data_IF_250069204738
#
_entry.id   IF_250069204738
#
_cell.length_a   1.000
_cell.length_b   1.000
_cell.length_c   1.000
_cell.angle_alpha   90.00
_cell.angle_beta   90.00
_cell.angle_gamma   90.00
#
_symmetry.space_group_name_H-M   'P 1'
#
loop_
_entity.id
_entity.type
_entity.pdbx_description
1 polymer ?
#
# COMPACT_ATOMS: atom_id res chain seq x y z
N UNK A 1 -9.37 -17.12 -3.13
CA UNK A 1 -10.14 -15.37 -3.79
C UNK A 1 -9.30 -14.83 -4.70
N UNK A 2 -9.50 -14.55 -5.60
CA UNK A 2 -8.78 -13.94 -6.79
C UNK A 2 -8.97 -12.50 -7.58
N UNK A 3 -8.98 -11.06 -7.08
CA UNK A 3 -9.28 -10.29 -7.34
C UNK A 3 -8.21 -9.40 -8.54
N UNK A 4 -9.18 -9.18 -9.53
CA UNK A 4 -7.91 -8.44 -10.65
C UNK A 4 -8.23 -7.00 -10.21
N UNK A 5 -6.68 -6.44 -10.31
CA UNK A 5 -6.70 -4.81 -10.21
C UNK A 5 -7.63 -3.83 -10.87
N UNK A 6 -8.26 -2.95 -10.56
CA UNK A 6 -8.95 -1.77 -10.84
C UNK A 6 -9.03 -0.69 -10.63
N UNK A 7 -7.61 -0.55 -10.15
CA UNK A 7 -7.35 0.96 -9.21
C UNK A 7 -5.46 0.85 -9.50
N UNK A 8 -4.83 1.82 -9.99
CA UNK A 8 -4.33 2.46 -10.00
C UNK A 8 -3.61 3.86 -8.91
N UNK A 9 -2.46 3.88 -8.32
CA UNK A 9 -2.28 4.39 -7.41
C UNK A 9 -0.42 5.08 -8.10
N UNK A 10 -0.58 5.52 -8.67
CA UNK A 10 0.95 6.32 -8.83
C UNK A 10 1.50 7.76 -8.32
N UNK A 11 2.31 7.27 -8.00
CA UNK A 11 3.40 8.23 -7.39
C UNK A 11 4.33 8.86 -8.72
N UNK A 12 4.02 10.34 -8.73
CA UNK A 12 5.15 10.87 -9.99
C UNK A 12 5.93 11.84 -8.97
N UNK A 13 6.88 12.30 -9.78
CA UNK A 13 8.05 13.45 -9.18
C UNK A 13 8.38 14.23 -10.31
N UNK A 14 8.09 15.69 -10.03
CA UNK A 14 8.77 16.83 -10.88
C UNK A 14 10.22 17.25 -9.83
N UNK A 15 11.07 17.49 -10.88
CA UNK A 15 11.61 18.76 -10.66
C UNK A 15 12.63 19.32 -11.44
N UNK A 16 13.13 20.47 -11.30
CA UNK A 16 13.81 21.35 -12.10
C UNK A 16 14.92 21.97 -11.42
N UNK A 17 16.13 22.04 -12.48
CA UNK A 17 17.32 23.38 -11.74
C UNK A 17 16.89 24.08 -12.67
N UNK A 18 17.23 25.25 -11.86
CA UNK A 18 17.78 26.63 -12.14
C UNK A 18 18.32 27.88 -11.45
N UNK A 19 18.86 28.40 -12.63
CA UNK A 19 19.92 29.26 -11.57
C UNK A 19 19.23 30.37 -10.52
N UNK A 20 18.47 30.34 -9.88
CA UNK A 20 17.65 30.76 -8.76
C UNK A 20 16.83 30.14 -8.05
N UNK A 21 16.11 29.31 -6.83
CA UNK A 21 15.50 28.57 -6.26
C UNK A 21 13.76 29.11 -6.66
N UNK A 22 13.75 30.44 -6.95
CA UNK A 22 12.26 31.26 -7.05
C UNK A 22 11.95 30.54 -8.64
N UNK A 23 13.06 30.23 -9.34
CA UNK A 23 12.46 29.81 -10.76
C UNK A 23 12.38 28.47 -11.02
N UNK A 24 13.49 27.68 -9.99
CA UNK A 24 12.75 25.86 -9.62
C UNK A 24 11.28 25.82 -9.78
N UNK A 25 11.38 26.87 -8.70
CA UNK A 25 10.05 26.55 -7.66
C UNK A 25 8.31 26.71 -8.47
N UNK A 26 9.00 27.96 -9.39
CA UNK A 26 7.66 28.17 -10.49
C UNK A 26 7.97 27.53 -11.76
N UNK A 27 8.77 26.72 -12.18
CA UNK A 27 9.16 25.96 -13.04
C UNK A 27 8.02 24.61 -12.38
N UNK A 28 8.51 23.46 -11.37
CA UNK A 28 7.62 22.58 -11.07
C UNK A 28 6.18 23.24 -10.72
N UNK A 29 6.33 24.04 -10.34
CA UNK A 29 4.74 24.20 -9.64
C UNK A 29 3.85 24.67 -11.34
N UNK A 30 4.40 25.47 -12.59
CA UNK A 30 3.66 25.11 -13.90
C UNK A 30 3.27 24.12 -14.93
N UNK A 31 4.11 23.16 -14.31
CA UNK A 31 4.32 21.91 -14.73
C UNK A 31 3.15 20.67 -13.85
N UNK A 32 3.24 21.12 -12.77
CA UNK A 32 2.33 20.53 -12.05
C UNK A 32 0.65 21.28 -12.33
N UNK A 33 0.11 22.28 -12.47
CA UNK A 33 -0.97 23.27 -12.51
C UNK A 33 -1.47 22.62 -14.20
N UNK A 34 -0.16 22.36 -14.89
CA UNK A 34 -0.56 21.69 -16.13
C UNK A 34 -0.41 20.39 -16.20
N UNK A 35 -0.27 19.36 -15.40
CA UNK A 35 -0.98 18.58 -14.92
C UNK A 35 -2.57 17.95 -14.58
N UNK A 36 -2.15 18.90 -13.30
CA UNK A 36 -3.81 18.86 -12.68
C UNK A 36 -5.27 19.65 -13.62
N UNK A 37 -4.66 20.73 -14.28
CA UNK A 37 -5.65 21.06 -15.45
C UNK A 37 -6.53 19.73 -16.42
N UNK A 38 -5.54 18.53 -16.92
CA UNK A 38 -5.38 18.00 -17.33
C UNK A 38 -6.36 16.90 -17.22
N UNK A 39 -6.66 16.37 -15.22
CA UNK A 39 -6.97 15.03 -14.85
C UNK A 39 -8.40 15.13 -15.02
N UNK A 40 -9.16 15.95 -15.36
CA UNK A 40 -10.42 16.00 -15.96
C UNK A 40 -10.64 15.03 -16.67
N UNK A 41 -9.52 14.70 -17.59
CA UNK A 41 -10.09 13.97 -19.37
C UNK A 41 -9.92 12.40 -18.35
N UNK A 42 -9.27 12.18 -17.40
CA UNK A 42 -9.29 10.65 -16.67
C UNK A 42 -10.69 10.18 -16.01
N UNK A 43 -11.05 11.47 -15.60
CA UNK A 43 -12.18 11.56 -14.67
C UNK A 43 -11.67 11.59 -12.94
N UNK A 44 -10.51 11.73 -13.10
CA UNK A 44 -9.95 12.47 -11.88
C UNK A 44 -10.14 12.88 -10.98
N UNK A 45 -10.88 13.05 -9.50
CA UNK A 45 -10.88 14.48 -8.94
C UNK A 45 -9.75 14.67 -8.15
N UNK A 46 -10.15 15.71 -7.44
CA UNK A 46 -9.42 16.13 -6.60
C UNK A 46 -8.94 15.38 -5.71
N UNK A 47 -10.38 14.36 -4.75
CA UNK A 47 -9.72 13.96 -3.57
C UNK A 47 -8.45 12.71 -4.19
N UNK A 48 -8.52 12.01 -5.41
CA UNK A 48 -8.03 11.05 -5.32
C UNK A 48 -6.27 11.85 -6.13
N UNK A 49 -6.25 12.97 -5.92
CA UNK A 49 -4.44 13.43 -6.17
C UNK A 49 -4.19 14.38 -4.76
N UNK A 50 -2.74 14.24 -4.09
CA UNK A 50 -1.95 14.83 -3.88
C UNK A 50 -0.91 15.21 -4.13
N UNK A 51 -0.35 16.32 -3.19
CA UNK A 51 1.07 16.76 -4.08
C UNK A 51 1.77 16.81 -2.39
N UNK A 52 3.00 16.55 -2.47
CA UNK A 52 3.62 16.71 -1.27
C UNK A 52 4.06 18.31 -1.40
N UNK A 53 4.63 18.76 0.03
CA UNK A 53 5.47 20.16 0.15
C UNK A 53 6.61 20.22 -1.25
N UNK A 54 6.94 21.38 -1.63
CA UNK A 54 8.19 21.49 -2.32
C UNK A 54 9.18 21.27 -1.41
N UNK A 55 10.20 21.53 -2.21
CA UNK A 55 11.77 20.86 -1.53
C UNK A 55 12.37 22.04 -2.58
N UNK A 56 13.44 22.96 -2.02
CA UNK A 56 14.53 23.44 -3.11
C UNK A 56 15.40 23.33 -1.76
N UNK A 57 16.61 22.64 -2.77
CA UNK A 57 18.41 22.99 -2.29
C UNK A 57 19.09 23.51 -3.69
N UNK A 58 20.36 24.07 -2.77
CA UNK A 58 21.52 24.20 -3.69
C UNK A 58 21.64 23.22 -4.58
N UNK A 59 22.09 23.04 -5.99
CA UNK A 59 22.94 21.71 -6.78
C UNK A 59 24.39 22.35 -6.76
N UNK A 60 25.41 21.35 -6.75
CA UNK A 60 26.90 21.49 -6.98
C UNK A 60 27.20 20.76 -7.82
N UNK A 61 27.96 21.29 -8.71
CA UNK A 61 28.69 20.34 -9.36
C UNK A 61 30.31 20.45 -9.00
N UNK A 62 31.00 19.80 -9.70
CA UNK A 62 32.49 19.42 -9.42
C UNK A 62 33.31 19.63 -10.54
N UNK A 63 34.34 20.38 -10.36
CA UNK A 63 34.98 21.01 -11.39
C UNK A 63 36.46 19.85 -11.93
N UNK A 64 36.84 19.64 -12.85
CA UNK A 64 38.28 18.94 -13.18
C UNK A 64 39.39 18.94 -11.75
N UNK A 65 39.26 20.15 -11.27
CA UNK A 65 40.31 20.55 -10.06
C UNK A 65 39.64 20.12 -8.63
N UNK A 66 38.21 19.29 -8.90
CA UNK A 66 37.96 19.10 -7.61
C UNK A 66 37.29 19.90 -6.40
N UNK A 67 37.46 21.39 -7.37
CA UNK A 67 36.70 22.45 -6.79
C UNK A 67 35.06 22.37 -6.87
N UNK A 68 34.27 22.54 -5.78
CA UNK A 68 32.87 22.70 -5.38
C UNK A 68 32.36 23.87 -6.62
N UNK A 69 31.58 23.91 -7.23
CA UNK A 69 31.16 25.13 -7.95
C UNK A 69 29.31 24.91 -8.14
N UNK A 70 28.59 25.99 -7.15
CA UNK A 70 27.18 26.13 -6.95
C UNK A 70 26.62 26.39 -9.07
N UNK A 71 25.94 24.97 -9.50
CA UNK A 71 25.19 25.26 -10.65
C UNK A 71 24.21 25.22 -10.61
N UNK A 72 22.92 25.63 -9.71
CA UNK A 72 22.08 26.37 -9.80
C UNK A 72 21.31 25.36 -8.10
N UNK A 73 19.99 25.61 -8.00
CA UNK A 73 19.09 25.22 -7.57
C UNK A 73 17.91 24.35 -7.52
N UNK A 74 17.42 23.51 -7.14
CA UNK A 74 16.98 22.20 -7.60
C UNK A 74 15.86 22.27 -6.79
N UNK A 75 14.42 22.38 -7.06
CA UNK A 75 12.97 21.90 -6.73
C UNK A 75 12.42 20.83 -7.44
N UNK A 76 12.02 20.34 -6.06
CA UNK A 76 11.20 18.64 -6.75
C UNK A 76 10.23 18.40 -5.52
N UNK A 77 8.97 18.22 -6.52
CA UNK A 77 7.56 18.09 -5.38
C UNK A 77 6.95 16.59 -6.48
N UNK A 78 7.03 15.90 -4.75
CA UNK A 78 5.81 14.58 -5.61
C UNK A 78 4.08 14.66 -5.77
N UNK A 79 4.19 14.03 -6.61
CA UNK A 79 2.64 13.80 -7.03
C UNK A 79 2.15 12.17 -6.67
N UNK A 80 0.99 12.26 -5.98
CA UNK A 80 0.08 10.83 -5.92
C UNK A 80 -0.78 10.75 -6.56
N UNK A 81 -1.40 9.83 -7.65
CA UNK A 81 -2.76 9.94 -7.84
C UNK A 81 -3.06 8.77 -8.31
N UNK A 82 -4.57 8.73 -7.94
CA UNK A 82 -5.30 7.56 -7.55
C UNK A 82 -6.22 7.12 -9.10
N UNK A 83 -6.31 6.20 -9.80
CA UNK A 83 -6.96 6.31 -10.80
C UNK A 83 -7.79 5.12 -11.08
N UNK A 84 -8.98 5.62 -10.71
CA UNK A 84 -10.02 4.01 -10.50
C UNK A 84 -10.50 3.23 -11.86
N UNK A 85 -10.01 3.77 -13.17
CA UNK A 85 -10.16 3.31 -14.45
C UNK A 85 -8.75 2.74 -15.27
N UNK A 86 -8.15 1.24 -14.75
CA UNK A 86 -7.06 1.12 -14.84
C UNK A 86 -6.70 1.38 -16.35
N UNK A 87 -8.12 0.69 -17.43
CA UNK A 87 -7.68 0.73 -18.78
C UNK A 87 -7.09 2.24 -19.21
N UNK A 88 -6.98 3.29 -18.41
CA UNK A 88 -6.44 4.69 -18.69
C UNK A 88 -5.31 4.83 -18.15
N UNK A 89 -4.62 4.25 -17.98
CA UNK A 89 -3.38 4.07 -16.78
C UNK A 89 -2.46 4.46 -18.12
N UNK A 90 -2.34 4.15 -19.23
CA UNK A 90 -1.39 4.04 -20.06
C UNK A 90 -1.26 5.72 -20.65
N UNK A 91 -2.43 6.05 -20.99
CA UNK A 91 -3.31 7.29 -21.48
C UNK A 91 -2.28 8.39 -20.61
N UNK A 92 -2.68 7.98 -19.29
CA UNK A 92 -2.76 9.25 -18.22
C UNK A 92 -1.12 8.99 -18.24
N UNK A 93 -0.16 8.16 -18.26
CA UNK A 93 1.17 7.99 -18.15
C UNK A 93 1.60 9.35 -19.27
N UNK A 94 0.96 9.10 -20.05
CA UNK A 94 1.58 9.55 -21.91
C UNK A 94 1.62 10.76 -21.47
N UNK A 95 0.27 11.10 -21.05
CA UNK A 95 0.23 12.99 -20.78
C UNK A 95 1.00 13.63 -19.45
N UNK A 96 1.25 12.90 -18.36
CA UNK A 96 2.10 13.30 -17.40
C UNK A 96 3.46 13.73 -18.04
N UNK A 97 3.61 12.49 -19.12
CA UNK A 97 5.50 13.19 -19.71
C UNK A 97 5.07 14.21 -20.25
N UNK A 98 4.17 14.30 -21.79
CA UNK A 98 3.88 15.19 -22.45
C UNK A 98 3.57 16.56 -21.42
N UNK A 99 3.20 16.69 -20.16
CA UNK A 99 3.41 17.87 -19.32
C UNK A 99 4.78 17.95 -18.45
N UNK A 100 5.40 17.12 -18.85
CA UNK A 100 7.06 16.98 -18.77
C UNK A 100 7.03 16.68 -16.65
N UNK A 101 6.22 15.93 -16.41
CA UNK A 101 6.74 15.12 -15.29
C UNK A 101 7.79 14.23 -15.78
N UNK A 102 8.78 14.05 -14.70
CA UNK A 102 10.07 14.37 -14.97
C UNK A 102 10.09 12.44 -14.48
N UNK A 103 9.67 11.94 -13.29
CA UNK A 103 9.79 10.59 -13.12
C UNK A 103 8.41 10.39 -12.72
N UNK A 104 8.18 8.98 -12.99
CA UNK A 104 7.41 7.97 -12.58
C UNK A 104 8.10 6.72 -11.42
N UNK A 105 7.84 7.39 -10.16
CA UNK A 105 8.59 6.58 -9.30
C UNK A 105 8.00 5.14 -9.12
N UNK A 106 6.88 4.39 -9.21
CA UNK A 106 5.83 3.86 -8.81
C UNK A 106 4.77 4.02 -9.61
N UNK A 107 4.08 2.67 -9.79
CA UNK A 107 2.49 2.31 -9.43
C UNK A 107 2.34 1.03 -9.18
N UNK A 108 1.11 1.38 -8.39
CA UNK A 108 0.57 0.17 -7.33
C UNK A 108 -0.69 -0.09 -7.92
N UNK A 109 -0.77 -1.31 -8.03
CA UNK A 109 -2.26 -2.10 -8.90
C UNK A 109 -2.79 -2.61 -7.55
N UNK A 110 -4.37 -1.89 -7.02
CA UNK A 110 -4.61 -2.47 -6.29
C UNK A 110 -6.40 -2.90 -6.44
N UNK A 111 -7.10 -3.58 -5.90
CA UNK A 111 -8.93 -4.01 -5.99
C UNK A 111 -9.62 -2.74 -5.19
N UNK A 112 -10.45 -2.36 -5.55
CA UNK A 112 -11.84 -1.56 -4.83
C UNK A 112 -11.87 -2.45 -3.86
N UNK A 113 -12.54 -3.90 -4.62
CA UNK A 113 -13.08 -5.24 -3.93
C UNK A 113 -11.82 -5.88 -2.75
N UNK A 114 -10.51 -5.44 -2.44
CA UNK A 114 -9.82 -5.54 -1.29
C UNK A 114 -10.24 -5.73 -0.07
N UNK A 115 -11.03 -5.26 0.33
CA UNK A 115 -11.87 -4.88 1.34
C UNK A 115 -12.76 -5.61 1.57
N UNK A 116 -13.61 -6.33 1.24
CA UNK A 116 -14.78 -7.03 1.00
C UNK A 116 -14.42 -8.02 0.71
N UNK A 117 -13.69 -8.16 -0.37
CA UNK A 117 -12.52 -9.85 -0.23
C UNK A 117 -11.54 -10.54 1.21
N UNK A 118 -11.62 -9.38 1.83
CA UNK A 118 -10.61 -9.90 3.14
C UNK A 118 -11.67 -9.51 3.80
N UNK A 119 -12.69 -9.63 4.00
CA UNK A 119 -14.24 -9.77 5.06
C UNK A 119 -14.50 -11.38 5.07
N UNK A 120 -14.52 -11.55 3.63
CA UNK A 120 -15.41 -12.92 3.03
C UNK A 120 -14.07 -14.13 3.23
N UNK A 121 -12.85 -13.45 3.29
CA UNK A 121 -11.67 -14.36 3.64
C UNK A 121 -11.77 -14.95 5.11
N UNK A 122 -11.90 -14.22 6.19
CA UNK A 122 -11.64 -14.00 7.21
C UNK A 122 -12.67 -14.87 7.89
N UNK A 123 -14.22 -14.36 7.15
CA UNK A 123 -15.65 -15.07 7.51
C UNK A 123 -15.22 -16.87 6.98
N UNK A 124 -14.74 -17.00 5.86
CA UNK A 124 -14.29 -18.74 5.87
C UNK A 124 -13.50 -19.62 6.38
N UNK A 125 -12.21 -18.77 6.50
CA UNK A 125 -11.64 -19.26 7.87
C UNK A 125 -11.93 -19.56 8.46
N UNK A 126 -12.83 -18.37 9.64
CA UNK A 126 -13.41 -18.89 10.71
C UNK A 126 -14.65 -19.88 11.00
N UNK A 127 -15.09 -20.27 9.48
CA UNK A 127 -16.24 -21.37 9.61
C UNK A 127 -15.44 -22.70 9.47
N UNK A 128 -14.21 -22.70 8.63
CA UNK A 128 -13.47 -24.05 8.57
C UNK A 128 -12.88 -24.51 9.77
N UNK A 129 -12.00 -23.39 10.78
CA UNK A 129 -11.64 -24.00 12.02
C UNK A 129 -12.82 -24.22 12.73
N UNK A 130 -14.06 -23.59 12.73
CA UNK A 130 -15.20 -24.08 13.82
C UNK A 130 -15.42 -25.45 13.16
N UNK A 131 -15.49 -25.72 12.20
CA UNK A 131 -15.71 -27.14 11.23
C UNK A 131 -14.85 -28.45 11.18
N UNK A 132 -13.24 -27.92 11.29
CA UNK A 132 -12.39 -28.57 12.09
C UNK A 132 -12.52 -28.91 13.10
N UNK A 133 -12.32 -28.34 14.47
CA UNK A 133 -12.57 -28.18 15.73
C UNK A 133 -13.66 -28.89 16.35
N UNK A 134 -15.22 -29.15 15.15
CA UNK A 134 -16.03 -29.56 15.61
C UNK A 134 -15.78 -31.26 15.40
N UNK A 135 -15.26 -31.79 14.36
CA UNK A 135 -14.78 -32.71 13.73
C UNK A 135 -13.53 -33.14 14.19
N UNK A 136 -12.96 -32.87 14.80
CA UNK A 136 -12.01 -33.02 15.27
C UNK A 136 -12.36 -33.71 16.96
N UNK A 137 -13.43 -32.37 17.97
CA UNK A 137 -13.99 -33.15 19.01
C UNK A 137 -14.70 -34.14 18.99
N UNK A 138 -15.41 -34.35 17.81
CA UNK A 138 -16.31 -35.93 17.54
C UNK A 138 -15.64 -36.78 17.30
N UNK A 139 -14.35 -37.22 16.92
CA UNK A 139 -13.56 -38.17 16.47
C UNK A 139 -12.90 -38.81 17.88
N UNK A 140 -12.53 -37.56 18.54
CA UNK A 140 -12.12 -37.93 20.22
C UNK A 140 -13.44 -38.47 20.96
N UNK A 141 -14.56 -38.40 20.51
CA UNK A 141 -15.35 -38.36 21.44
C UNK A 141 -16.39 -37.27 22.55
N UNK A 142 -15.43 -36.29 22.43
CA UNK A 142 -15.96 -35.42 23.37
C UNK A 142 -17.08 -33.91 22.26
N UNK A 143 -17.25 -33.11 22.98
CA UNK A 143 -17.88 -31.90 22.56
C UNK A 143 -16.89 -30.89 22.62
N UNK A 144 -17.37 -29.74 21.58
CA UNK A 144 -16.23 -28.28 21.57
C UNK A 144 -16.51 -27.76 22.31
N UNK A 145 -15.99 -27.34 23.48
CA UNK A 145 -16.37 -26.35 24.20
C UNK A 145 -16.74 -24.61 23.57
N UNK A 146 -16.49 -24.00 24.91
CA UNK A 146 -16.55 -22.15 24.52
C UNK A 146 -15.09 -22.18 23.86
N UNK A 147 -14.91 -20.86 23.20
CA UNK A 147 -14.01 -20.62 22.72
C UNK A 147 -12.98 -19.98 23.77
N UNK A 148 -11.57 -20.15 24.11
CA UNK A 148 -10.74 -19.85 25.21
C UNK A 148 -10.16 -18.78 24.69
N UNK A 149 -9.83 -18.72 23.65
CA UNK A 149 -8.65 -17.87 22.86
C UNK A 149 -8.85 -17.63 21.39
N UNK A 150 -8.60 -16.40 20.98
CA UNK A 150 -8.46 -16.56 19.38
C UNK A 150 -6.97 -15.98 18.51
N UNK A 151 -6.29 -16.53 18.58
CA UNK A 151 -5.29 -15.84 17.72
C UNK A 151 -5.39 -15.95 16.23
N UNK A 152 -4.96 -14.67 16.19
CA UNK A 152 -5.17 -14.28 14.05
C UNK A 152 -3.54 -14.16 14.11
N UNK A 153 -2.87 -14.51 13.82
CA UNK A 153 -1.42 -14.07 13.88
C UNK A 153 -1.52 -13.77 12.17
N UNK A 154 -1.78 -12.56 11.88
CA UNK A 154 -1.10 -11.56 10.72
C UNK A 154 0.25 -11.64 11.02
N UNK A 155 0.86 -12.60 10.33
CA UNK A 155 2.49 -12.80 10.09
C UNK A 155 3.04 -11.47 9.31
N UNK A 156 3.14 -10.90 9.51
CA UNK A 156 4.08 -9.85 8.47
C UNK A 156 5.39 -10.03 8.82
N UNK A 157 5.21 -11.53 8.20
CA UNK A 157 7.30 -11.82 7.82
C UNK A 157 7.37 -11.44 6.79
N UNK A 158 7.88 -10.41 6.75
CA UNK A 158 8.81 -9.77 5.41
C UNK A 158 9.72 -11.19 5.09
N UNK A 159 9.65 -12.06 4.51
CA UNK A 159 10.28 -13.02 3.85
C UNK A 159 11.02 -12.27 2.37
N UNK A 160 12.28 -11.80 2.87
CA UNK A 160 13.50 -11.37 1.96
C UNK A 160 13.44 -11.67 0.78
N UNK A 161 12.72 -13.29 0.23
CA UNK A 161 12.84 -14.34 -0.86
C UNK A 161 11.30 -15.18 -1.33
N UNK A 162 11.16 -14.03 -2.16
CA UNK A 162 9.69 -15.37 -3.42
C UNK A 162 8.18 -15.05 -2.56
N UNK A 163 7.67 -15.07 -3.59
CA UNK A 163 6.60 -15.15 -3.59
C UNK A 163 5.92 -15.98 -2.36
N UNK A 164 5.47 -15.43 -1.29
CA UNK A 164 4.60 -15.75 -0.24
C UNK A 164 3.78 -14.88 -0.08
N UNK A 165 1.99 -15.14 -0.34
CA UNK A 165 1.45 -14.33 0.28
C UNK A 165 0.73 -15.26 1.62
N UNK A 166 1.34 -13.81 2.54
CA UNK A 166 1.00 -14.32 3.89
C UNK A 166 -0.51 -15.07 4.05
N UNK A 167 -1.34 -15.71 4.44
CA UNK A 167 -2.67 -16.03 4.64
C UNK A 167 -2.71 -16.25 6.19
N UNK A 168 -3.82 -15.17 6.25
CA UNK A 168 -3.98 -14.49 7.73
C UNK A 168 -4.33 -16.27 8.32
N UNK A 169 -3.44 -16.54 9.54
CA UNK A 169 -3.79 -17.78 9.87
C UNK A 169 -4.51 -18.07 10.86
N UNK A 170 -5.88 -17.82 11.55
CA UNK A 170 -6.72 -17.94 12.67
C UNK A 170 -6.79 -19.58 13.52
N UNK A 171 -6.21 -19.24 14.68
CA UNK A 171 -6.29 -20.16 15.64
C UNK A 171 -6.94 -20.60 16.48
N UNK A 172 -8.36 -21.49 16.40
CA UNK A 172 -9.08 -21.33 17.33
C UNK A 172 -8.30 -22.32 18.43
N UNK A 173 -8.50 -22.40 19.62
CA UNK A 173 -8.01 -23.36 20.94
C UNK A 173 -9.02 -23.30 22.29
N UNK A 174 -9.70 -24.50 22.33
CA UNK A 174 -10.27 -24.26 23.63
C UNK A 174 -9.76 -25.49 24.56
N UNK A 175 -10.25 -24.90 26.01
CA UNK A 175 -9.45 -24.93 27.51
C UNK A 175 -10.77 -26.30 27.97
N UNK A 176 -10.45 -27.50 28.28
CA UNK A 176 -11.04 -28.00 29.11
C UNK A 176 -10.74 -27.61 30.84
N UNK A 177 -11.78 -27.15 31.42
CA UNK A 177 -11.84 -26.87 32.56
C UNK A 177 -11.70 -28.74 33.24
N UNK A 178 -10.75 -29.13 33.94
CA UNK A 178 -10.95 -29.81 34.56
C UNK A 178 -10.83 -29.27 35.86
N UNK A 179 -12.28 -29.95 36.74
CA UNK A 179 -12.50 -30.07 38.48
C UNK A 179 -11.45 -30.81 38.70
N UNK A 180 -10.90 -29.95 39.53
CA UNK A 180 -9.73 -30.92 40.41
C UNK A 180 -11.00 -31.36 41.47
N UNK A 181 -11.58 -32.42 41.61
CA UNK A 181 -12.28 -32.70 43.33
C UNK A 181 -10.72 -32.77 44.13
N UNK A 182 -10.72 -32.20 45.34
CA UNK A 182 -9.40 -32.73 46.33
C UNK A 182 -9.85 -34.04 46.81
N UNK A 183 -8.80 -34.52 46.79
CA UNK A 183 -9.44 -35.88 47.81
C UNK A 183 -9.19 -35.27 49.21
N UNK A 184 -10.20 -36.30 50.12
CA UNK A 184 -10.62 -35.91 51.26
C UNK A 184 -9.54 -36.46 52.39
N UNK A 185 -9.12 -35.37 53.13
CA UNK A 185 -8.28 -35.90 54.30
C UNK A 185 -8.81 -37.38 55.12
N UNK A 186 -7.48 -37.78 54.91
CA UNK A 186 -7.67 -39.06 56.16
C UNK A 186 -6.25 -38.52 57.03
#
# INVERSE_FOLDING_TARGET
LKAKPDIAVINLEVESLQVSSLDAKKDVDNRINSFWAGLSKFNIDEKNVSASSINTQPSYSYTESDKQQLEGYTANRSIKVTLTDIKRLNALLDFALSVKIDAIKSIELKSSAAKALKAQVNAMAVNDAKEKASSLAKAFGTKLGSIYSINSAANNSFNRYGENQAIDRIVVSGNRTQQFTSPGKY
#
